data_IF_712477210592
#
_entry.id   IF_712477210592
#
_cell.length_a   1.000
_cell.length_b   1.000
_cell.length_c   1.000
_cell.angle_alpha   90.00
_cell.angle_beta   90.00
_cell.angle_gamma   90.00
#
_symmetry.space_group_name_H-M   'P 1'
#
loop_
_entity.id
_entity.type
_entity.pdbx_description
1 polymer ?
#
# COMPACT_ATOMS: atom_id res chain seq x y z
N UNK A 1 -3.25 26.15 -5.25
CA UNK A 1 -3.56 24.50 -4.97
C UNK A 1 -2.10 23.84 -4.04
N UNK A 2 -1.66 23.38 -2.94
CA UNK A 2 -0.42 22.70 -2.53
C UNK A 2 -0.52 21.70 -3.77
N UNK A 3 0.51 21.42 -4.16
CA UNK A 3 0.86 20.33 -4.78
C UNK A 3 0.82 19.00 -4.15
N UNK A 4 0.14 18.50 -3.93
CA UNK A 4 -0.51 17.02 -3.58
C UNK A 4 1.11 16.20 -3.39
N UNK A 5 1.90 15.98 -2.11
CA UNK A 5 2.99 15.14 -2.35
C UNK A 5 2.71 14.28 -2.46
N UNK A 6 2.46 13.47 -3.88
CA UNK A 6 2.20 12.45 -4.78
C UNK A 6 2.64 11.07 -3.89
N UNK A 7 3.57 11.03 -3.23
CA UNK A 7 4.46 10.44 -2.58
C UNK A 7 3.48 9.38 -1.72
N UNK A 8 3.52 8.01 -1.68
CA UNK A 8 3.00 7.12 -0.59
C UNK A 8 4.12 6.40 0.62
N UNK A 9 4.04 6.39 1.84
CA UNK A 9 4.82 6.04 2.33
C UNK A 9 5.97 5.28 2.25
N UNK A 10 6.06 4.18 1.41
CA UNK A 10 6.70 3.65 0.99
C UNK A 10 7.77 4.22 0.49
N UNK A 11 7.24 5.23 -1.00
CA UNK A 11 8.29 5.70 -1.53
C UNK A 11 8.65 7.21 -1.29
N UNK A 12 8.15 7.94 0.36
CA UNK A 12 9.01 8.78 1.22
C UNK A 12 10.44 7.84 1.74
N UNK A 13 9.82 6.71 2.32
CA UNK A 13 10.73 6.13 3.40
C UNK A 13 12.19 5.66 1.83
N UNK A 14 12.10 5.35 0.58
CA UNK A 14 12.92 5.27 0.09
C UNK A 14 13.78 6.44 -0.64
N UNK A 15 12.81 7.64 -1.20
CA UNK A 15 13.65 8.91 -1.35
C UNK A 15 14.30 9.09 -0.38
N UNK A 16 14.36 9.35 0.87
CA UNK A 16 15.03 9.71 1.42
C UNK A 16 16.45 8.43 2.09
N UNK A 17 16.34 7.60 1.53
CA UNK A 17 17.51 6.85 1.22
C UNK A 17 17.64 5.99 2.99
N UNK A 18 15.84 5.85 3.34
CA UNK A 18 15.36 5.28 4.73
C UNK A 18 14.62 3.73 4.38
N UNK A 19 14.53 3.35 5.42
CA UNK A 19 14.15 2.20 4.98
C UNK A 19 12.47 1.58 4.92
N UNK A 20 11.80 1.36 4.09
CA UNK A 20 10.24 0.91 3.37
C UNK A 20 9.96 -0.61 4.09
N UNK A 21 9.11 -0.40 5.68
CA UNK A 21 8.30 -1.50 6.14
C UNK A 21 7.33 -1.81 5.54
N UNK A 22 6.83 -2.78 4.91
CA UNK A 22 5.75 -3.31 3.78
C UNK A 22 4.69 -4.65 4.47
N UNK A 23 3.42 -5.27 3.77
CA UNK A 23 3.37 -6.58 4.22
C UNK A 23 2.76 -6.65 2.57
N UNK A 24 2.50 -8.37 2.60
CA UNK A 24 2.12 -8.67 1.68
C UNK A 24 0.85 -8.96 2.09
N UNK A 25 -0.67 -8.85 1.44
CA UNK A 25 -1.82 -9.47 1.79
C UNK A 25 -2.50 -9.46 0.52
N UNK A 26 -3.72 -9.56 0.77
CA UNK A 26 -4.84 -10.27 -0.60
C UNK A 26 -5.73 -8.83 -0.93
N UNK A 27 -6.37 -8.52 -2.38
CA UNK A 27 -6.70 -7.63 -2.83
C UNK A 27 -8.18 -7.71 -2.07
N UNK A 28 -8.41 -7.06 -0.64
CA UNK A 28 -9.40 -6.83 -0.25
C UNK A 28 -9.55 -5.76 1.27
N UNK A 29 -10.93 -5.22 0.94
CA UNK A 29 -11.19 -3.68 1.64
C UNK A 29 -10.64 -3.97 3.14
N UNK A 30 -10.71 -4.63 3.80
CA UNK A 30 -10.65 -4.85 5.24
C UNK A 30 -9.27 -4.75 5.63
N UNK A 31 -8.23 -5.38 4.37
CA UNK A 31 -6.75 -4.65 4.60
C UNK A 31 -6.17 -3.87 4.42
N UNK A 32 -7.01 -2.87 3.27
CA UNK A 32 -6.83 -1.73 3.07
C UNK A 32 -6.99 -0.91 4.37
N UNK A 33 -7.98 -1.08 5.29
CA UNK A 33 -8.15 -0.37 6.42
C UNK A 33 -7.56 -0.28 7.43
N UNK A 34 -7.05 -1.63 7.42
CA UNK A 34 -6.10 -2.13 8.56
C UNK A 34 -4.51 -1.93 8.30
N UNK A 35 -4.33 -1.59 6.88
CA UNK A 35 -2.96 -1.40 6.75
C UNK A 35 -2.53 0.53 6.86
N UNK A 36 -4.04 1.08 6.60
CA UNK A 36 -4.21 2.47 6.72
C UNK A 36 -3.94 2.94 7.96
N UNK A 37 -4.64 2.10 8.98
CA UNK A 37 -4.37 2.81 10.66
C UNK A 37 -3.05 1.84 11.17
N UNK A 38 -2.15 1.10 10.42
CA UNK A 38 -0.98 0.69 11.11
C UNK A 38 0.32 1.58 10.86
N UNK A 39 1.43 0.81 10.65
CA UNK A 39 2.94 1.60 10.85
C UNK A 39 3.53 1.35 9.68
N UNK A 40 2.94 0.33 9.16
CA UNK A 40 3.85 0.40 7.54
C UNK A 40 3.31 1.41 6.44
N UNK A 41 4.59 1.86 6.27
CA UNK A 41 5.02 2.39 4.93
C UNK A 41 3.96 2.20 3.82
N UNK A 42 3.21 1.01 3.40
CA UNK A 42 2.08 0.75 2.40
C UNK A 42 2.15 -0.70 2.61
N UNK A 43 1.22 -0.91 1.61
CA UNK A 43 0.80 -2.69 1.11
C UNK A 43 0.86 -3.30 -0.22
N UNK A 44 1.60 -4.36 0.20
CA UNK A 44 2.18 -5.07 -1.27
C UNK A 44 0.57 -5.56 -1.40
N UNK A 45 -0.22 -5.60 -2.82
CA UNK A 45 -1.48 -6.59 -3.05
C UNK A 45 -0.83 -7.76 -3.61
N UNK A 46 -0.91 -8.91 -3.82
CA UNK A 46 -0.63 -10.01 -4.20
C UNK A 46 -1.54 -10.62 -5.30
N UNK A 47 -1.14 -10.24 -6.48
CA UNK A 47 -2.01 -10.89 -7.64
C UNK A 47 -1.27 -11.37 -8.47
N UNK A 48 0.08 -11.48 -8.19
CA UNK A 48 0.62 -12.56 -9.04
C UNK A 48 0.51 -14.32 -8.91
N UNK A 49 0.37 -13.94 -7.44
CA UNK A 49 0.51 -15.58 -6.49
C UNK A 49 -0.61 -15.74 -5.56
N UNK A 50 -1.37 -14.65 -5.79
CA UNK A 50 -3.14 -14.77 -5.60
C UNK A 50 -3.60 -14.47 -6.88
N UNK A 51 -5.34 -15.09 -6.61
CA UNK A 51 -5.86 -14.70 -8.08
C UNK A 51 -6.25 -12.98 -7.99
N UNK A 52 -5.94 -12.51 -8.91
CA UNK A 52 -5.83 -11.32 -9.66
C UNK A 52 -7.75 -11.02 -9.52
N UNK A 53 -8.25 -10.04 -8.78
CA UNK A 53 -9.16 -9.29 -8.92
C UNK A 53 -8.87 -7.49 -8.34
N UNK A 54 -9.30 -6.62 -9.80
CA UNK A 54 -9.79 -5.47 -9.86
C UNK A 54 -10.26 -4.47 -9.10
N UNK A 55 -11.23 -5.27 -8.62
CA UNK A 55 -12.26 -5.11 -8.03
C UNK A 55 -12.17 -4.71 -6.61
N UNK A 56 -11.39 -5.66 -6.18
CA UNK A 56 -10.89 -6.22 -4.65
C UNK A 56 -10.00 -4.97 -4.63
N UNK A 57 -8.47 -4.82 -5.23
CA UNK A 57 -7.97 -3.81 -5.65
C UNK A 57 -8.35 -2.45 -5.59
N UNK A 58 -9.42 -1.76 -6.46
CA UNK A 58 -9.49 -0.90 -6.58
C UNK A 58 -10.61 0.09 -5.29
N UNK A 59 -11.16 -1.29 -4.18
CA UNK A 59 -11.99 -0.78 -3.33
C UNK A 59 -11.13 -0.78 -2.24
N UNK A 60 -10.04 -1.28 -2.40
CA UNK A 60 -8.73 -1.32 -0.91
C UNK A 60 -8.19 0.03 -1.10
#
# INVERSE_FOLDING_TARGET
MSKIPRLNGIIGALTNSGVAFSTFASMDVQTGITVATSKFDGVVYEGEHNPWDIVGLRDA
#
